data_IF_067948818110
#
_entry.id   IF_067948818110
#
_cell.length_a   1.000
_cell.length_b   1.000
_cell.length_c   1.000
_cell.angle_alpha   90.00
_cell.angle_beta   90.00
_cell.angle_gamma   90.00
#
_symmetry.space_group_name_H-M   'P 1'
#
loop_
_entity.id
_entity.type
_entity.pdbx_description
1 polymer ?
#
# COMPACT_ATOMS: atom_id res chain seq x y z
N UNK A 1 -30.16 0.34 8.47
CA UNK A 1 -31.16 -0.45 9.23
C UNK A 1 -30.81 -2.22 8.60
N UNK A 2 -30.81 -2.79 9.52
CA UNK A 2 -30.87 -4.47 8.64
C UNK A 2 -32.47 -5.21 8.60
N UNK A 3 -32.81 -5.21 8.10
CA UNK A 3 -34.08 -5.99 7.82
C UNK A 3 -33.83 -7.60 8.29
N UNK A 4 -34.12 -8.13 9.50
CA UNK A 4 -34.23 -9.70 9.99
C UNK A 4 -35.60 -10.60 8.88
N UNK A 5 -36.61 -10.01 8.49
CA UNK A 5 -37.44 -10.46 7.99
C UNK A 5 -37.36 -10.82 6.50
N UNK A 6 -35.80 -10.18 5.83
CA UNK A 6 -36.35 -10.94 4.57
C UNK A 6 -35.53 -12.24 3.75
N UNK A 7 -36.66 -12.79 3.51
CA UNK A 7 -36.69 -14.20 2.86
C UNK A 7 -35.30 -14.61 2.54
N UNK A 8 -34.49 -13.39 2.09
CA UNK A 8 -32.73 -13.91 1.76
C UNK A 8 -32.00 -13.29 2.52
N UNK A 9 -31.95 -13.21 3.71
CA UNK A 9 -31.69 -12.43 4.79
C UNK A 9 -29.91 -12.33 4.93
N UNK A 10 -29.14 -13.63 4.05
CA UNK A 10 -27.61 -13.59 3.63
C UNK A 10 -27.28 -12.50 2.54
N UNK A 11 -28.70 -12.23 1.70
CA UNK A 11 -28.27 -10.99 0.23
C UNK A 11 -29.06 -9.73 0.80
N UNK A 12 -29.79 -9.78 1.67
CA UNK A 12 -30.61 -8.58 1.68
C UNK A 12 -30.82 -8.32 3.07
N UNK A 13 -29.74 -8.77 3.61
CA UNK A 13 -29.36 -8.08 5.41
C UNK A 13 -30.33 -6.75 5.65
N UNK A 14 -29.71 -5.79 4.48
CA UNK A 14 -29.80 -4.39 4.87
C UNK A 14 -30.90 -3.61 4.13
N UNK A 15 -31.94 -3.16 4.89
CA UNK A 15 -32.87 -2.97 4.77
C UNK A 15 -33.01 -1.54 2.86
N UNK A 16 -33.57 -1.74 1.98
CA UNK A 16 -33.33 -0.46 0.90
C UNK A 16 -33.70 0.97 1.59
N UNK A 17 -32.80 1.74 0.55
CA UNK A 17 -33.46 2.93 1.18
C UNK A 17 -34.80 3.46 0.38
N UNK A 18 -35.46 3.87 1.27
CA UNK A 18 -37.20 4.21 0.21
C UNK A 18 -37.40 5.15 -0.59
N UNK A 19 -36.38 6.05 -0.22
CA UNK A 19 -36.36 7.95 -1.30
C UNK A 19 -35.43 7.90 -2.01
N UNK A 20 -34.30 7.44 -2.31
CA UNK A 20 -33.04 7.44 -2.83
C UNK A 20 -33.05 6.40 -3.85
N UNK A 21 -32.07 6.30 -4.55
CA UNK A 21 -31.81 5.57 -5.43
C UNK A 21 -30.27 5.40 -4.59
N UNK A 22 -29.89 5.35 -3.69
CA UNK A 22 -29.00 5.08 -3.59
C UNK A 22 -28.69 4.05 -2.73
N UNK A 23 -27.45 3.12 -2.71
CA UNK A 23 -27.27 1.64 -1.95
C UNK A 23 -27.07 2.16 -0.30
N UNK A 24 -27.45 1.11 0.47
CA UNK A 24 -27.44 1.19 1.88
C UNK A 24 -26.29 1.87 2.74
N UNK A 25 -25.76 2.49 3.13
CA UNK A 25 -24.66 3.13 3.53
C UNK A 25 -24.38 1.99 4.50
N UNK A 26 -24.81 1.49 5.49
CA UNK A 26 -24.58 0.75 6.12
C UNK A 26 -23.92 -0.42 5.41
N UNK A 27 -24.98 -1.20 4.71
CA UNK A 27 -24.32 -1.94 3.51
C UNK A 27 -22.55 -1.93 2.88
N UNK A 28 -22.87 -0.54 2.52
CA UNK A 28 -21.30 -0.24 1.75
C UNK A 28 -19.99 0.12 2.60
N UNK A 29 -20.43 -0.27 4.19
CA UNK A 29 -19.12 -0.34 5.34
C UNK A 29 -19.02 -1.53 5.62
N UNK A 30 -19.99 -2.36 5.71
CA UNK A 30 -20.09 -3.87 6.24
C UNK A 30 -19.84 -4.70 5.81
N UNK A 31 -20.35 -4.60 4.45
CA UNK A 31 -20.12 -5.76 3.52
C UNK A 31 -18.75 -6.17 2.79
N UNK A 32 -18.11 -4.80 2.13
CA UNK A 32 -17.12 -5.30 1.58
C UNK A 32 -15.50 -4.92 2.62
N UNK A 33 -15.01 -6.41 2.67
CA UNK A 33 -13.63 -6.67 3.52
C UNK A 33 -12.73 -6.00 2.95
N UNK A 34 -12.14 -4.80 3.26
CA UNK A 34 -11.15 -4.26 3.07
C UNK A 34 -10.12 -3.86 4.07
N UNK A 35 -8.70 -4.39 3.87
CA UNK A 35 -7.98 -3.76 4.61
C UNK A 35 -6.41 -3.32 3.76
N UNK A 36 -5.60 -2.70 4.65
CA UNK A 36 -4.17 -2.24 4.13
C UNK A 36 -3.15 -2.35 5.12
N UNK A 37 -2.46 -3.10 5.18
CA UNK A 37 -1.15 -4.08 5.82
C UNK A 37 -0.17 -2.92 5.73
N UNK A 38 0.55 -2.07 6.45
CA UNK A 38 1.35 -1.60 5.97
C UNK A 38 2.55 -2.05 6.95
N UNK A 39 3.70 -2.19 6.77
CA UNK A 39 5.22 -2.67 7.27
C UNK A 39 6.03 -1.75 6.97
N UNK A 40 6.82 -0.93 7.72
CA UNK A 40 7.82 0.15 7.58
C UNK A 40 9.34 0.03 8.76
N UNK A 41 9.90 -0.47 7.74
CA UNK A 41 11.20 -0.92 8.76
C UNK A 41 12.28 0.25 8.61
N UNK A 42 12.85 1.17 9.19
CA UNK A 42 13.79 1.70 8.64
C UNK A 42 15.00 1.86 10.13
N UNK A 43 16.35 2.09 9.05
CA UNK A 43 17.32 2.27 10.14
C UNK A 43 18.69 2.74 9.63
N UNK A 44 19.72 2.88 10.48
CA UNK A 44 21.20 3.58 10.00
C UNK A 44 22.46 3.04 11.02
N UNK A 45 23.34 3.03 10.25
CA UNK A 45 24.46 2.46 11.22
C UNK A 45 25.67 3.57 10.48
N UNK A 46 26.80 3.37 11.51
CA UNK A 46 27.83 4.93 11.01
C UNK A 46 29.06 4.47 11.71
N UNK A 47 30.12 4.18 11.46
CA UNK A 47 31.24 4.76 11.55
C UNK A 47 32.33 5.54 11.54
N UNK A 48 32.38 6.45 12.63
CA UNK A 48 33.65 7.53 12.57
C UNK A 48 34.95 7.33 12.87
N UNK A 49 36.36 7.34 12.53
CA UNK A 49 37.47 7.27 12.94
C UNK A 49 38.24 8.92 12.81
N UNK A 50 38.78 8.98 13.93
CA UNK A 50 39.81 10.37 13.56
C UNK A 50 41.17 9.82 12.99
N UNK A 51 41.52 10.20 11.73
CA UNK A 51 42.61 10.14 10.68
C UNK A 51 44.02 10.33 11.35
N UNK A 52 43.59 12.10 11.36
CA UNK A 52 45.24 12.79 12.11
C UNK A 52 44.07 13.88 12.74
N UNK A 53 45.05 15.18 13.23
CA UNK A 53 44.44 16.22 14.29
C UNK A 53 43.88 16.78 13.60
N UNK A 54 42.31 17.37 13.64
CA UNK A 54 41.50 17.87 13.14
C UNK A 54 41.03 16.60 12.04
N UNK A 55 41.13 16.35 11.58
CA UNK A 55 41.28 15.29 10.15
C UNK A 55 39.98 13.81 10.66
N UNK A 56 38.55 13.73 10.57
CA UNK A 56 37.73 13.01 10.45
C UNK A 56 37.07 12.25 9.22
N UNK A 57 36.62 10.86 9.56
CA UNK A 57 36.45 10.29 8.06
C UNK A 57 34.90 9.49 8.65
N UNK A 58 34.02 9.78 8.24
CA UNK A 58 32.60 9.07 8.75
C UNK A 58 31.86 8.14 7.56
N UNK A 59 31.52 7.11 7.27
CA UNK A 59 30.86 6.31 7.13
C UNK A 59 29.56 5.92 7.95
N UNK A 60 28.22 5.82 7.00
CA UNK A 60 27.04 5.77 7.61
C UNK A 60 26.24 4.63 5.98
N UNK A 61 26.04 4.08 6.93
CA UNK A 61 24.82 3.07 5.98
C UNK A 61 23.28 3.25 6.24
N UNK A 62 22.42 4.39 5.67
CA UNK A 62 20.59 3.98 5.83
C UNK A 62 20.06 2.84 5.31
N UNK A 63 19.16 2.57 5.73
CA UNK A 63 18.00 1.38 4.65
C UNK A 63 16.75 1.90 5.52
N UNK A 64 15.72 2.14 4.37
CA UNK A 64 14.14 1.74 4.51
C UNK A 64 13.61 0.57 3.62
N UNK A 65 12.59 -0.47 4.18
CA UNK A 65 12.10 -1.03 3.73
C UNK A 65 10.51 -0.67 3.83
N UNK A 66 9.64 -0.76 3.16
CA UNK A 66 8.26 -0.37 3.02
C UNK A 66 7.52 -1.33 2.31
N UNK A 67 6.51 -1.72 3.12
CA UNK A 67 5.71 -3.11 2.23
C UNK A 67 4.53 -2.89 2.40
N UNK A 68 3.54 -2.98 1.44
CA UNK A 68 2.04 -2.11 1.80
C UNK A 68 1.30 -3.13 0.90
N UNK A 69 0.58 -3.86 1.50
CA UNK A 69 -0.34 -5.03 1.27
C UNK A 69 -1.77 -4.48 1.45
N UNK A 70 -2.42 -4.36 0.10
CA UNK A 70 -3.83 -4.20 0.01
C UNK A 70 -4.54 -5.23 -0.39
N UNK A 71 -5.57 -5.01 0.20
CA UNK A 71 -6.74 -6.11 -0.32
C UNK A 71 -8.28 -5.60 -0.37
N UNK A 72 -8.81 -5.75 -1.00
CA UNK A 72 -10.25 -4.96 -1.01
C UNK A 72 -11.25 -6.36 -1.78
N UNK A 73 -12.74 -7.23 -0.76
CA UNK A 73 -13.18 -7.93 -1.44
C UNK A 73 -14.33 -7.78 -1.28
N UNK A 74 -15.48 -7.71 -2.29
CA UNK A 74 -16.95 -6.93 -2.38
C UNK A 74 -17.66 -8.37 -2.34
N UNK A 75 -18.21 -7.97 -1.59
CA UNK A 75 -19.42 -9.55 -1.73
C UNK A 75 -20.44 -8.76 -3.08
N UNK A 76 -21.35 -10.23 -3.21
CA UNK A 76 -22.33 -10.09 -3.93
C UNK A 76 -23.80 -9.25 -3.15
N UNK A 77 -24.01 -8.18 -2.95
CA UNK A 77 -24.91 -7.76 -2.32
C UNK A 77 -26.28 -7.05 -3.25
N UNK A 78 -27.83 -6.99 -2.75
CA UNK A 78 -29.08 -5.51 -3.53
C UNK A 78 -29.12 -5.20 -2.38
N UNK A 79 -29.57 -3.62 -3.10
CA UNK A 79 -29.80 -2.83 -2.15
C UNK A 79 -31.03 -2.06 -2.68
N UNK A 80 -31.81 -2.85 -3.56
CA UNK A 80 -32.91 -2.29 -4.29
C UNK A 80 -34.52 -2.53 -3.55
N UNK A 81 -35.15 -2.16 -3.88
CA UNK A 81 -36.84 -2.19 -2.73
C UNK A 81 -37.38 -3.36 -3.42
N UNK A 82 -37.49 -3.17 -4.37
CA UNK A 82 -38.24 -4.42 -5.17
C UNK A 82 -37.82 -4.90 -6.40
N UNK A 83 -38.47 -6.23 -6.96
CA UNK A 83 -37.91 -7.06 -7.72
C UNK A 83 -38.37 -6.52 -9.30
N UNK A 84 -39.44 -6.02 -9.27
CA UNK A 84 -39.52 -4.65 -10.66
C UNK A 84 -39.00 -4.07 -10.97
N UNK A 85 -37.56 -3.22 -10.06
CA UNK A 85 -36.75 -2.15 -10.51
C UNK A 85 -35.60 -3.21 -10.71
N UNK A 86 -35.76 -4.02 -10.15
CA UNK A 86 -34.06 -4.74 -10.23
C UNK A 86 -34.04 -5.02 -12.07
N UNK A 87 -34.39 -5.10 -12.93
CA UNK A 87 -34.62 -5.21 -14.54
C UNK A 87 -34.47 -3.90 -15.02
N UNK A 88 -34.24 -2.78 -14.36
CA UNK A 88 -33.78 -1.74 -14.98
C UNK A 88 -33.07 -0.66 -14.28
N UNK A 89 -32.45 -1.57 -13.13
CA UNK A 89 -31.33 -0.34 -12.16
C UNK A 89 -30.32 -1.26 -12.64
N UNK A 90 -29.37 -1.75 -13.25
CA UNK A 90 -28.63 -2.07 -13.14
C UNK A 90 -27.16 -1.53 -12.83
N UNK A 91 -27.34 -0.63 -11.62
CA UNK A 91 -26.36 0.19 -11.12
C UNK A 91 -25.86 0.19 -9.93
N UNK A 92 -26.74 -0.78 -9.30
CA UNK A 92 -26.93 -0.22 -8.02
C UNK A 92 -26.66 -1.54 -6.98
N UNK A 93 -26.02 -2.50 -7.59
CA UNK A 93 -25.97 -3.61 -6.71
C UNK A 93 -24.74 -3.84 -7.44
N UNK A 94 -23.60 -5.02 -6.08
CA UNK A 94 -22.85 -5.98 -7.03
C UNK A 94 -23.49 -7.20 -7.17
N UNK A 95 -23.48 -7.19 -8.58
CA UNK A 95 -23.97 -8.71 -9.26
C UNK A 95 -23.17 -9.85 -9.29
N UNK A 96 -21.90 -9.66 -8.88
CA UNK A 96 -20.48 -10.47 -8.44
C UNK A 96 -20.00 -9.85 -8.01
N UNK A 97 -18.74 -11.30 -7.14
CA UNK A 97 -17.69 -10.87 -6.31
C UNK A 97 -17.05 -10.27 -6.80
N UNK A 98 -16.17 -9.13 -6.45
CA UNK A 98 -14.71 -8.44 -6.88
C UNK A 98 -13.95 -9.06 -5.76
N UNK A 99 -12.43 -9.56 -6.02
CA UNK A 99 -11.29 -9.21 -5.47
C UNK A 99 -10.00 -8.28 -6.19
N UNK A 100 -10.03 -7.52 -5.17
CA UNK A 100 -8.47 -7.12 -5.28
C UNK A 100 -7.53 -6.94 -4.54
N UNK A 101 -5.99 -7.63 -5.28
CA UNK A 101 -5.22 -7.93 -4.42
C UNK A 101 -3.99 -6.88 -4.84
N UNK A 102 -3.37 -6.38 -3.97
CA UNK A 102 -1.80 -5.51 -4.51
C UNK A 102 -0.91 -5.79 -3.30
N UNK A 103 0.02 -5.49 -3.62
CA UNK A 103 1.52 -5.92 -3.10
C UNK A 103 2.28 -4.93 -3.52
N UNK A 104 2.91 -3.81 -2.61
CA UNK A 104 4.24 -3.25 -3.00
C UNK A 104 5.20 -3.47 -2.23
N UNK A 105 6.38 -3.40 -2.75
CA UNK A 105 7.53 -3.41 -2.03
C UNK A 105 8.80 -2.11 -2.94
N UNK A 106 8.87 -1.06 -1.52
CA UNK A 106 10.13 -0.40 -1.76
C UNK A 106 10.95 -0.48 -0.69
N UNK A 107 12.04 -0.02 -1.21
CA UNK A 107 13.36 -0.51 -1.04
C UNK A 107 14.51 0.56 -1.08
N UNK A 108 14.46 1.42 0.00
CA UNK A 108 15.78 2.56 0.00
C UNK A 108 17.28 2.17 0.74
N UNK A 109 18.51 2.46 0.30
CA UNK A 109 19.99 2.36 0.56
C UNK A 109 20.51 3.06 0.49
N UNK A 110 21.28 3.96 1.56
CA UNK A 110 21.96 5.20 0.97
C UNK A 110 23.43 4.44 2.05
N UNK A 111 24.48 4.82 1.32
CA UNK A 111 25.43 5.04 1.67
C UNK A 111 26.23 6.46 1.37
N UNK A 112 26.60 7.18 2.99
CA UNK A 112 26.92 8.29 2.77
C UNK A 112 28.95 8.03 3.45
N UNK A 113 29.40 8.92 2.89
CA UNK A 113 31.04 8.53 3.14
C UNK A 113 31.67 10.33 3.04
N UNK A 114 32.01 10.46 4.23
CA UNK A 114 32.37 12.12 4.67
C UNK A 114 33.65 12.24 5.09
N UNK A 115 34.46 13.40 4.70
CA UNK A 115 35.32 13.16 5.29
C UNK A 115 35.47 15.03 6.08
N UNK A 116 35.90 15.35 6.71
CA UNK A 116 35.54 16.73 8.03
C UNK A 116 37.38 17.23 8.16
N UNK A 117 37.33 18.07 7.83
CA UNK A 117 38.86 18.79 8.58
C UNK A 117 38.66 19.66 9.21
N UNK A 118 39.11 20.08 10.28
CA UNK A 118 38.74 20.99 11.25
C UNK A 118 40.31 21.49 12.04
N UNK A 119 40.34 23.02 11.59
CA UNK A 119 41.76 23.49 12.33
C UNK A 119 41.40 24.64 12.24
N UNK A 120 42.44 25.29 13.53
CA UNK A 120 43.00 26.50 14.03
C UNK A 120 44.25 27.38 13.83
N UNK A 121 44.33 28.12 12.91
CA UNK A 121 45.84 28.77 12.31
C UNK A 121 45.75 30.23 12.68
N UNK A 122 46.31 30.64 13.69
CA UNK A 122 46.71 31.77 14.59
C UNK A 122 45.60 32.02 14.96
N UNK A 123 44.37 32.71 14.73
CA UNK A 123 42.67 33.31 15.31
C UNK A 123 42.13 33.20 14.53
N UNK A 124 42.42 32.40 13.05
CA UNK A 124 41.41 32.04 12.11
C UNK A 124 41.27 30.08 12.67
N UNK A 125 39.84 29.74 12.51
CA UNK A 125 39.25 28.52 12.53
C UNK A 125 38.56 28.27 11.36
N UNK A 126 39.33 26.96 10.45
CA UNK A 126 39.12 26.59 10.02
C UNK A 126 37.93 25.15 9.90
N UNK A 127 37.38 25.32 9.26
CA UNK A 127 35.78 24.23 8.62
C UNK A 127 35.55 23.48 7.72
N UNK A 128 36.45 22.55 6.84
CA UNK A 128 36.38 21.91 5.38
C UNK A 128 35.47 20.94 5.35
N UNK A 129 34.40 20.33 4.91
CA UNK A 129 34.00 18.83 4.56
C UNK A 129 33.67 18.30 3.17
N UNK A 130 34.31 17.76 2.60
CA UNK A 130 33.96 17.12 1.11
C UNK A 130 33.19 15.47 1.77
N UNK A 131 31.56 15.43 1.09
CA UNK A 131 30.98 14.10 1.46
C UNK A 131 30.46 13.40 -0.38
N UNK A 132 30.64 11.78 0.05
CA UNK A 132 29.58 11.41 -1.38
C UNK A 132 28.84 10.54 -0.66
N UNK A 133 27.71 10.73 -1.32
CA UNK A 133 26.48 9.94 -1.25
C UNK A 133 25.83 9.23 -2.30
N UNK A 134 25.54 8.19 -2.35
CA UNK A 134 25.34 7.01 -3.17
C UNK A 134 23.36 6.62 -2.57
N UNK A 135 22.83 7.04 -3.21
CA UNK A 135 21.37 6.37 -3.19
C UNK A 135 20.70 5.08 -4.01
N UNK A 136 20.28 4.77 -3.50
CA UNK A 136 19.43 3.10 -4.49
C UNK A 136 18.07 3.06 -3.99
N UNK A 137 16.88 3.15 -5.05
CA UNK A 137 15.23 3.12 -4.77
C UNK A 137 15.38 2.29 -5.48
N UNK A 138 14.74 1.11 -5.15
CA UNK A 138 13.70 -0.10 -5.89
C UNK A 138 12.41 0.01 -5.48
N UNK A 139 11.05 -0.36 -6.39
CA UNK A 139 10.05 -0.49 -6.10
C UNK A 139 9.67 -1.27 -6.73
N UNK A 140 8.47 -2.51 -6.12
CA UNK A 140 7.97 -3.78 -7.34
C UNK A 140 6.70 -4.13 -6.35
N UNK A 141 6.04 -3.99 -7.07
CA UNK A 141 4.56 -3.92 -7.14
C UNK A 141 4.11 -5.44 -7.96
N UNK A 142 2.86 -5.76 -7.52
CA UNK A 142 1.74 -6.46 -8.25
C UNK A 142 0.59 -6.52 -7.69
N UNK A 143 -0.53 -6.06 -8.81
CA UNK A 143 -1.82 -6.15 -8.66
C UNK A 143 -2.53 -7.40 -9.30
N UNK A 144 -3.55 -8.01 -8.61
CA UNK A 144 -4.16 -8.53 -8.79
C UNK A 144 -5.94 -8.52 -8.72
N UNK A 145 -6.37 -8.36 -10.37
CA UNK A 145 -8.28 -8.35 -10.03
C UNK A 145 -8.65 -9.43 -10.70
N UNK A 146 -9.60 -10.30 -9.57
CA UNK A 146 -10.51 -11.21 -10.04
C UNK A 146 -11.83 -10.92 -9.48
N UNK A 147 -12.58 -11.93 -10.23
CA UNK A 147 -14.23 -11.70 -10.24
C UNK A 147 -15.42 -13.04 -9.79
N UNK A 148 -16.16 -12.96 -9.27
CA UNK A 148 -17.19 -14.56 -9.54
C UNK A 148 -16.51 -15.51 -9.00
N UNK A 149 -16.45 -15.21 -7.87
CA UNK A 149 -16.15 -15.84 -6.13
C UNK A 149 -17.11 -16.66 -6.02
N UNK A 150 -16.65 -18.61 -6.02
CA UNK A 150 -17.70 -19.55 -5.70
C UNK A 150 -18.47 -18.76 -4.43
N UNK A 151 -18.42 -18.16 -3.75
CA UNK A 151 -19.18 -17.32 -2.47
C UNK A 151 -18.93 -15.97 -1.82
N UNK A 152 -19.72 -15.72 -0.89
CA UNK A 152 -19.58 -14.83 -0.25
C UNK A 152 -18.11 -14.59 0.70
N UNK A 153 -18.15 -16.34 1.85
CA UNK A 153 -17.60 -16.37 2.77
C UNK A 153 -16.24 -16.17 2.83
N UNK A 154 -15.37 -15.95 3.67
CA UNK A 154 -13.98 -15.88 4.06
C UNK A 154 -13.55 -16.73 3.55
N UNK A 155 -13.78 -18.00 3.04
CA UNK A 155 -12.73 -19.09 2.81
C UNK A 155 -12.99 -18.35 1.30
N UNK A 156 -13.87 -18.01 0.63
CA UNK A 156 -13.25 -17.40 -1.08
C UNK A 156 -13.06 -16.45 -0.88
N UNK A 157 -12.61 -15.22 -0.34
CA UNK A 157 -11.78 -14.49 -0.49
C UNK A 157 -10.56 -14.71 -0.51
N UNK A 158 -9.98 -15.47 -1.46
CA UNK A 158 -8.52 -16.04 -2.42
C UNK A 158 -9.12 -16.37 -3.93
N UNK A 159 -7.54 -15.15 -4.28
CA UNK A 159 -7.40 -15.18 -5.69
C UNK A 159 -8.36 -16.81 -6.53
N UNK A 160 -7.36 -17.57 -5.80
CA UNK A 160 -8.32 -19.18 -6.67
C UNK A 160 -9.58 -19.29 -6.54
N UNK A 161 -9.82 -18.57 -5.45
CA UNK A 161 -11.62 -19.01 -5.35
C UNK A 161 -12.45 -18.18 -6.73
N UNK A 162 -11.76 -17.53 -7.13
CA UNK A 162 -12.36 -16.48 -8.34
C UNK A 162 -12.27 -16.98 -9.60
N UNK A 163 -13.21 -17.02 -10.36
CA UNK A 163 -13.76 -18.24 -11.83
C UNK A 163 -13.40 -17.22 -13.23
N UNK A 164 -13.29 -15.90 -12.84
CA UNK A 164 -13.27 -14.81 -14.28
C UNK A 164 -12.65 -13.75 -13.58
N UNK A 165 -11.78 -13.15 -14.59
CA UNK A 165 -11.03 -11.98 -14.39
C UNK A 165 -9.73 -12.50 -14.35
N UNK A 166 -8.88 -12.36 -15.11
CA UNK A 166 -7.29 -12.59 -15.00
C UNK A 166 -6.96 -11.47 -15.32
N UNK A 167 -7.05 -10.20 -14.36
CA UNK A 167 -6.42 -9.10 -14.65
C UNK A 167 -5.17 -8.99 -13.65
N UNK A 168 -3.99 -9.36 -14.07
CA UNK A 168 -3.04 -9.28 -13.05
C UNK A 168 -1.68 -8.42 -13.49
N UNK A 169 -1.56 -7.23 -13.58
CA UNK A 169 -0.33 -6.60 -13.44
C UNK A 169 0.79 -6.43 -12.27
N UNK A 170 1.92 -6.38 -12.68
CA UNK A 170 3.06 -6.23 -11.80
C UNK A 170 4.57 -5.42 -12.54
N UNK A 171 4.98 -4.83 -11.86
CA UNK A 171 6.25 -3.69 -12.40
C UNK A 171 7.71 -3.58 -11.11
N UNK A 172 8.54 -3.29 -11.60
CA UNK A 172 9.78 -3.13 -10.92
C UNK A 172 10.45 -1.67 -11.67
N UNK A 173 10.80 -1.09 -10.86
CA UNK A 173 11.25 0.50 -10.85
C UNK A 173 12.46 0.31 -10.09
N UNK A 174 13.95 1.07 -10.69
CA UNK A 174 15.08 1.08 -9.78
C UNK A 174 15.69 2.25 -10.62
N UNK A 175 16.36 2.81 -9.50
CA UNK A 175 16.61 4.35 -9.20
C UNK A 175 17.60 4.51 -8.44
N UNK A 176 19.21 4.86 -9.45
CA UNK A 176 20.05 5.36 -8.56
C UNK A 176 21.00 6.54 -8.79
N UNK A 177 21.33 7.15 -7.46
CA UNK A 177 21.37 8.43 -7.59
C UNK A 177 22.98 8.79 -7.32
N UNK A 178 24.16 9.04 -7.09
CA UNK A 178 25.59 9.79 -6.86
C UNK A 178 25.51 10.97 -6.60
N UNK A 179 25.89 11.24 -5.69
CA UNK A 179 25.91 12.91 -5.28
C UNK A 179 27.23 13.29 -4.75
N UNK A 180 27.90 14.19 -5.35
CA UNK A 180 29.59 15.17 -4.34
C UNK A 180 28.87 16.44 -3.97
N UNK A 181 29.31 16.73 -2.54
CA UNK A 181 29.17 17.96 -1.78
C UNK A 181 30.80 18.12 -1.31
N UNK A 182 31.02 19.63 -1.60
CA UNK A 182 32.39 20.45 -1.24
C UNK A 182 32.55 21.95 -0.51
#
# INVERSE_FOLDING_TARGET
MVDPSSENYEYNKYAPTEWSYDPNPVAMLELPNRYNDIFNVFGNVFAQIKLYKGLSYRVQYSFERYHDTFKDFRPVYSSTFSEDNLANQESKYNKETQLNNNSAVTSNYQVEQRLNYNTTIGRHKLDAMVAMTYEKNSSEGINAFKRKALGNDEIYQILDAQTAGDNTSGGKETSSMLSYLG
#
